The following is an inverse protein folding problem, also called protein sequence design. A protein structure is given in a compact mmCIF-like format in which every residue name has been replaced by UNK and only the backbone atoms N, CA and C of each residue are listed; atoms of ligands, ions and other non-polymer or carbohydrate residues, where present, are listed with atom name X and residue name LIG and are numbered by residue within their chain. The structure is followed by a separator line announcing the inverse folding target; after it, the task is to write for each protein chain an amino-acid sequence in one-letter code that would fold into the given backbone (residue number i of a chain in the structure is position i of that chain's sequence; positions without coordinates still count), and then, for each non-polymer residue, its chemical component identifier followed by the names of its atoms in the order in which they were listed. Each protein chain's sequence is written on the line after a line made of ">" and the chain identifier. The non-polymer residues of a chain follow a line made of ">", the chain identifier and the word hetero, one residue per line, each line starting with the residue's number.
data_IF_618021004121
#
_entry.id   IF_618021004121
#
_cell.length_a   1.000
_cell.length_b   1.000
_cell.length_c   1.000
_cell.angle_alpha   90.00
_cell.angle_beta   90.00
_cell.angle_gamma   90.00
#
_symmetry.space_group_name_H-M   'P 1'
#
loop_
_entity.id
_entity.type
_entity.pdbx_description
1 polymer ?
#
# COMPACT_ATOMS: atom_id res chain seq x y z
N UNK A 1 -21.32 -15.35 7.01
CA UNK A 1 -21.08 -14.83 8.42
C UNK A 1 -22.56 -13.92 9.44
N UNK A 2 -22.46 -13.96 10.63
CA UNK A 2 -23.66 -13.18 11.13
C UNK A 2 -23.51 -11.38 11.03
N UNK A 3 -23.62 -10.64 10.79
CA UNK A 3 -23.45 -9.19 11.27
C UNK A 3 -24.74 -8.83 12.36
N UNK A 4 -24.57 -8.31 13.34
CA UNK A 4 -24.90 -7.87 14.55
C UNK A 4 -24.42 -6.24 14.58
N UNK A 5 -25.63 -5.45 15.03
CA UNK A 5 -25.24 -4.27 15.13
C UNK A 5 -26.24 -4.40 16.68
N UNK A 6 -25.26 -4.46 17.97
CA UNK A 6 -26.44 -4.29 19.20
C UNK A 6 -26.46 -2.95 19.88
N UNK A 7 -27.63 -2.85 20.67
CA UNK A 7 -27.55 -1.50 21.07
C UNK A 7 -27.49 -0.32 20.80
N UNK A 8 -26.09 -0.12 21.20
CA UNK A 8 -25.49 1.45 21.10
C UNK A 8 -24.98 1.87 19.35
N UNK A 9 -24.48 0.64 18.97
CA UNK A 9 -24.09 0.48 17.42
C UNK A 9 -25.81 0.56 16.60
N UNK A 10 -26.98 -0.10 16.72
CA UNK A 10 -28.36 0.23 15.98
C UNK A 10 -28.74 1.49 16.11
N UNK A 11 -28.45 2.08 17.40
CA UNK A 11 -28.57 3.50 18.16
C UNK A 11 -28.08 4.47 17.04
N UNK A 12 -26.55 4.33 16.61
CA UNK A 12 -26.05 5.02 16.18
C UNK A 12 -26.16 4.76 14.82
N UNK A 13 -27.04 3.81 14.18
CA UNK A 13 -27.07 4.05 12.47
C UNK A 13 -28.25 4.68 12.73
N UNK A 14 -29.56 4.30 13.39
CA UNK A 14 -30.57 5.00 13.39
C UNK A 14 -30.50 7.14 13.72
N UNK A 15 -29.48 7.42 14.53
CA UNK A 15 -29.08 8.70 14.73
C UNK A 15 -28.91 9.16 13.65
N UNK A 16 -27.79 8.26 12.63
CA UNK A 16 -27.40 8.68 11.94
C UNK A 16 -28.07 8.99 10.65
N UNK A 17 -28.93 8.20 10.53
CA UNK A 17 -30.02 8.31 9.44
C UNK A 17 -30.96 9.68 9.82
N UNK A 18 -31.37 9.62 11.03
CA UNK A 18 -32.03 10.90 11.30
C UNK A 18 -31.57 12.17 11.10
N UNK A 19 -30.17 12.17 11.69
CA UNK A 19 -29.59 13.85 11.32
C UNK A 19 -28.95 13.69 9.53
N UNK A 20 -29.19 13.01 9.18
CA UNK A 20 -28.79 13.26 7.78
C UNK A 20 -30.04 13.69 6.79
N UNK A 21 -31.35 13.29 7.53
CA UNK A 21 -32.59 13.05 6.53
C UNK A 21 -32.40 12.42 5.69
N UNK A 22 -32.25 11.11 5.99
CA UNK A 22 -31.73 9.66 4.97
C UNK A 22 -33.01 8.64 5.83
N UNK A 23 -32.83 7.78 4.72
CA UNK A 23 -33.29 6.15 5.26
C UNK A 23 -32.27 5.34 6.10
N UNK A 24 -32.51 4.54 6.89
CA UNK A 24 -31.53 4.07 7.24
C UNK A 24 -31.10 2.74 6.11
N UNK A 25 -31.51 2.60 5.12
CA UNK A 25 -30.60 1.74 3.63
C UNK A 25 -30.17 2.60 3.36
N UNK A 26 -29.98 3.82 3.07
CA UNK A 26 -29.04 4.42 2.54
C UNK A 26 -27.98 4.72 3.32
N UNK A 27 -28.00 5.27 4.49
CA UNK A 27 -26.70 5.22 5.93
C UNK A 27 -26.31 4.09 5.40
N UNK A 28 -26.78 2.97 6.03
CA UNK A 28 -25.96 1.71 6.12
C UNK A 28 -25.12 1.11 4.38
N UNK A 29 -25.77 1.40 3.49
CA UNK A 29 -24.95 1.87 2.12
C UNK A 29 -23.72 2.21 1.97
N UNK A 30 -23.98 3.75 2.26
CA UNK A 30 -22.98 4.93 2.43
C UNK A 30 -21.78 3.89 3.63
N UNK A 31 -22.33 3.43 4.60
CA UNK A 31 -20.98 2.73 5.01
C UNK A 31 -20.48 1.48 4.66
N UNK A 32 -21.63 0.47 4.01
CA UNK A 32 -20.62 0.18 2.75
C UNK A 32 -19.59 0.42 2.08
N UNK A 33 -20.37 1.20 1.12
CA UNK A 33 -19.62 2.12 0.36
C UNK A 33 -17.75 2.46 1.11
N UNK A 34 -17.64 2.84 2.10
CA UNK A 34 -17.15 3.48 2.81
C UNK A 34 -16.04 2.60 2.69
N UNK A 35 -16.70 1.43 3.70
CA UNK A 35 -15.61 0.14 4.19
C UNK A 35 -15.38 -0.53 2.72
N UNK A 36 -16.00 -0.19 1.70
CA UNK A 36 -15.64 -1.00 0.48
C UNK A 36 -14.09 0.32 -0.33
N UNK A 37 -14.08 1.56 -0.19
CA UNK A 37 -13.22 2.29 -0.75
C UNK A 37 -11.95 1.97 0.29
N UNK A 38 -11.95 1.93 1.28
CA UNK A 38 -10.89 1.99 1.97
C UNK A 38 -10.38 0.34 2.36
N UNK A 39 -11.10 -0.30 2.02
CA UNK A 39 -10.14 -1.72 1.47
C UNK A 39 -9.90 -1.90 0.46
N UNK A 40 -10.44 -1.69 -0.79
CA UNK A 40 -9.94 -1.85 -2.65
C UNK A 40 -9.27 -0.78 -2.55
N UNK A 41 -9.51 0.75 -2.12
CA UNK A 41 -8.77 2.20 -2.95
C UNK A 41 -9.37 1.97 -4.20
N UNK A 42 -10.22 1.59 -4.95
CA UNK A 42 -11.21 1.72 -5.88
C UNK A 42 -12.47 3.35 -5.50
N UNK A 43 -12.15 4.30 -6.19
CA UNK A 43 -12.98 5.10 -6.12
C UNK A 43 -14.56 5.42 -6.18
N UNK A 44 -14.65 4.14 -7.65
CA UNK A 44 -15.71 3.68 -8.33
C UNK A 44 -16.96 2.54 -8.25
N UNK A 45 -17.69 2.70 -7.15
CA UNK A 45 -17.81 1.30 -6.67
C UNK A 45 -19.19 1.21 -7.04
N UNK A 46 -19.80 -0.03 -7.41
CA UNK A 46 -21.15 0.11 -8.25
C UNK A 46 -21.58 -1.57 -6.73
N UNK A 47 -23.08 -1.27 -6.53
CA UNK A 47 -23.68 -2.43 -5.27
C UNK A 47 -24.59 -2.61 -5.63
N UNK A 48 -25.07 -3.64 -5.80
CA UNK A 48 -26.21 -4.30 -6.48
C UNK A 48 -27.44 -4.45 -5.03
N UNK A 49 -28.59 -3.87 -5.15
CA UNK A 49 -29.74 -3.99 -4.84
C UNK A 49 -30.69 -4.52 -5.36
N UNK A 50 -31.48 -5.62 -4.42
CA UNK A 50 -32.46 -6.17 -4.74
C UNK A 50 -33.49 -5.32 -4.66
N UNK A 51 -34.94 -5.46 -5.53
CA UNK A 51 -35.89 -4.67 -5.53
C UNK A 51 -37.28 -5.09 -5.63
N UNK A 52 -38.07 -4.63 -5.04
CA UNK A 52 -39.18 -5.61 -5.15
C UNK A 52 -40.35 -4.60 -6.51
N UNK A 53 -40.19 -5.30 -7.24
CA UNK A 53 -40.81 -5.29 -9.03
C UNK A 53 -42.27 -5.60 -8.56
N UNK A 54 -43.11 -5.33 -7.66
CA UNK A 54 -44.43 -5.88 -7.55
C UNK A 54 -45.13 -5.16 -8.73
N UNK A 55 -45.86 -5.00 -9.63
CA UNK A 55 -46.97 -4.04 -9.83
C UNK A 55 -48.17 -4.77 -8.86
N UNK A 56 -49.22 -3.17 -8.78
CA UNK A 56 -50.19 -2.62 -8.16
C UNK A 56 -50.93 -4.20 -8.84
N UNK A 57 -52.16 -4.70 -7.87
CA UNK A 57 -52.76 -5.76 -8.04
C UNK A 57 -52.39 -7.20 -7.45
N UNK A 58 -50.85 -7.18 -7.74
CA UNK A 58 -50.62 -9.06 -7.61
C UNK A 58 -49.55 -8.66 -5.91
N UNK A 59 -50.16 -7.83 -4.92
CA UNK A 59 -50.06 -7.73 -3.66
C UNK A 59 -49.88 -9.11 -2.82
N UNK A 60 -51.17 -9.82 -3.27
CA UNK A 60 -51.19 -11.45 -2.83
C UNK A 60 -50.72 -12.64 -3.06
N UNK A 61 -49.83 -12.36 -4.66
CA UNK A 61 -49.88 -13.59 -5.65
C UNK A 61 -47.89 -13.83 -5.45
N UNK A 62 -48.12 -15.28 -5.61
CA UNK A 62 -47.11 -15.72 -5.33
C UNK A 62 -46.49 -16.30 -6.67
N UNK A 63 -45.20 -15.71 -6.70
CA UNK A 63 -44.49 -15.22 -8.09
C UNK A 63 -43.20 -14.91 -7.75
N UNK A 64 -41.95 -14.71 -9.18
CA UNK A 64 -40.68 -14.10 -8.52
C UNK A 64 -40.90 -12.86 -9.12
N UNK A 65 -41.03 -11.85 -8.37
CA UNK A 65 -40.93 -10.06 -8.97
C UNK A 65 -39.82 -9.70 -8.69
N UNK A 66 -38.55 -10.28 -7.60
CA UNK A 66 -37.91 -9.05 -7.12
C UNK A 66 -37.00 -8.99 -8.51
N UNK A 67 -36.27 -7.65 -8.96
CA UNK A 67 -35.36 -7.08 -10.08
C UNK A 67 -34.03 -6.94 -9.10
N UNK A 68 -33.42 -6.68 -9.60
CA UNK A 68 -32.33 -6.03 -9.22
C UNK A 68 -31.49 -4.33 -9.84
N UNK A 69 -31.16 -3.21 -8.83
CA UNK A 69 -30.75 -2.08 -9.27
C UNK A 69 -29.51 -1.88 -9.12
N UNK A 70 -28.54 -1.78 -10.09
CA UNK A 70 -26.97 -0.90 -9.16
C UNK A 70 -27.21 0.64 -8.94
N UNK A 71 -26.47 0.47 -7.85
CA UNK A 71 -26.11 1.46 -7.35
C UNK A 71 -24.56 2.30 -6.92
N UNK A 72 -24.26 3.06 -7.99
CA UNK A 72 -22.82 3.12 -8.54
C UNK A 72 -22.85 4.27 -7.46
N UNK A 73 -21.62 4.50 -6.54
CA UNK A 73 -21.37 5.52 -5.58
C UNK A 73 -19.55 5.43 -6.28
N UNK A 74 -19.25 7.18 -6.26
CA UNK A 74 -18.08 7.73 -6.57
C UNK A 74 -17.66 8.34 -5.35
N UNK A 75 -16.63 7.93 -4.47
CA UNK A 75 -16.47 8.64 -3.08
C UNK A 75 -14.75 8.84 -3.03
N UNK A 76 -14.39 10.17 -2.54
CA UNK A 76 -13.09 10.67 -2.31
C UNK A 76 -12.78 10.38 -0.71
N UNK A 77 -11.88 10.19 -0.15
CA UNK A 77 -11.15 9.97 0.89
C UNK A 77 -11.38 11.20 2.20
N UNK A 78 -11.60 12.56 0.93
CA UNK A 78 -11.22 13.43 1.72
C UNK A 78 -12.79 13.70 2.39
N UNK A 79 -13.83 13.32 1.33
CA UNK A 79 -15.31 13.48 1.39
C UNK A 79 -15.61 13.32 3.11
N UNK A 80 -16.45 13.94 3.88
CA UNK A 80 -17.08 14.15 4.95
C UNK A 80 -18.18 12.92 4.80
N UNK A 81 -18.67 12.00 5.75
CA UNK A 81 -19.53 10.84 6.07
C UNK A 81 -20.81 11.39 5.42
N UNK A 82 -21.26 12.67 6.02
CA UNK A 82 -22.29 13.30 5.55
C UNK A 82 -22.66 13.23 4.36
N UNK A 83 -21.60 13.88 3.42
CA UNK A 83 -21.74 13.81 2.10
C UNK A 83 -21.67 12.38 1.46
N UNK A 84 -21.37 11.70 1.59
CA UNK A 84 -21.48 10.83 1.16
C UNK A 84 -22.61 9.73 0.98
N UNK A 85 -22.99 10.26 2.37
CA UNK A 85 -24.64 9.81 3.21
C UNK A 85 -25.38 10.00 2.05
N UNK A 86 -25.47 11.43 1.77
CA UNK A 86 -26.83 12.35 0.41
C UNK A 86 -26.40 11.95 -0.46
N UNK A 87 -24.83 11.32 -0.97
CA UNK A 87 -24.79 10.89 -2.66
C UNK A 87 -25.34 9.58 -2.34
N UNK A 88 -25.30 8.40 -1.55
CA UNK A 88 -25.78 7.51 -1.72
C UNK A 88 -27.72 7.43 -1.38
N UNK A 89 -28.27 8.22 -0.22
CA UNK A 89 -29.67 8.46 -1.02
C UNK A 89 -29.81 8.98 -2.11
N UNK A 90 -29.22 10.15 -2.74
CA UNK A 90 -30.00 10.47 -4.03
C UNK A 90 -29.32 9.58 -5.18
N UNK A 91 -28.51 8.80 -5.31
CA UNK A 91 -28.19 7.81 -6.22
C UNK A 91 -29.05 6.69 -5.80
N UNK A 92 -29.82 6.37 -4.90
CA UNK A 92 -30.48 5.66 -4.80
C UNK A 92 -31.87 5.87 -4.88
N UNK A 93 -32.21 6.82 -4.49
CA UNK A 93 -33.62 7.21 -5.62
C UNK A 93 -34.10 7.40 -6.71
N UNK A 94 -32.58 8.00 -7.09
CA UNK A 94 -32.04 7.84 -9.20
C UNK A 94 -32.56 6.60 -9.49
N UNK A 95 -32.19 5.49 -9.52
CA UNK A 95 -32.05 4.08 -9.63
C UNK A 95 -33.11 3.78 -8.90
N UNK A 96 -33.99 3.63 -8.44
CA UNK A 96 -35.29 3.06 -8.10
C UNK A 96 -36.09 3.64 -8.93
N UNK A 97 -36.24 5.28 -9.33
CA UNK A 97 -37.19 5.44 -10.17
C UNK A 97 -37.18 4.61 -11.85
N UNK A 98 -35.99 3.62 -12.14
CA UNK A 98 -35.34 2.94 -12.86
C UNK A 98 -35.78 2.04 -12.48
N UNK A 99 -36.41 1.76 -11.54
CA UNK A 99 -36.30 -0.28 -11.15
C UNK A 99 -36.87 -0.75 -12.07
N UNK A 100 -38.01 -0.61 -12.93
CA UNK A 100 -38.76 -1.20 -13.86
C UNK A 100 -38.13 -1.62 -15.00
N UNK A 101 -36.69 -1.15 -15.23
CA UNK A 101 -35.60 -2.28 -16.46
C UNK A 101 -34.84 -3.25 -15.97
N UNK A 102 -35.39 -4.21 -16.98
CA UNK A 102 -34.61 -5.89 -16.30
C UNK A 102 -33.15 -5.52 -16.32
N UNK A 103 -32.48 -5.34 -14.93
CA UNK A 103 -30.84 -5.96 -14.71
C UNK A 103 -30.26 -6.33 -16.03
N UNK A 104 -30.68 -7.72 -16.39
CA UNK A 104 -30.10 -8.25 -17.70
C UNK A 104 -29.83 -7.41 -18.71
N UNK A 105 -31.19 -6.50 -19.63
CA UNK A 105 -31.07 -5.65 -20.63
C UNK A 105 -30.35 -4.39 -19.88
N UNK A 106 -30.19 -3.93 -19.11
CA UNK A 106 -28.77 -3.07 -18.16
C UNK A 106 -27.32 -3.01 -18.77
N UNK A 107 -27.60 -4.80 -18.41
CA UNK A 107 -25.41 -5.34 -18.44
C UNK A 107 -25.98 -5.76 -20.35
N UNK A 108 -26.64 -5.76 -21.17
CA UNK A 108 -26.38 -5.80 -22.27
C UNK A 108 -26.47 -4.97 -23.00
N UNK A 109 -27.19 -3.28 -22.83
CA UNK A 109 -27.13 -2.10 -23.23
C UNK A 109 -25.67 -1.58 -22.77
N UNK A 110 -24.71 -1.62 -21.72
CA UNK A 110 -23.66 -1.23 -21.45
C UNK A 110 -22.17 -2.45 -22.20
N UNK A 111 -22.77 -2.98 -22.59
CA UNK A 111 -21.75 -4.01 -23.67
C UNK A 111 -20.84 -4.54 -22.56
N UNK A 112 -21.46 -4.85 -21.15
CA UNK A 112 -20.21 -5.19 -20.00
C UNK A 112 -19.65 -6.59 -20.67
N UNK A 113 -18.30 -6.79 -20.64
CA UNK A 113 -17.69 -8.38 -21.19
C UNK A 113 -18.35 -9.56 -19.80
N UNK A 114 -19.03 -10.37 -21.02
CA UNK A 114 -19.17 -11.56 -19.74
C UNK A 114 -17.92 -12.24 -19.42
N UNK A 115 -18.12 -12.53 -18.13
CA UNK A 115 -16.82 -13.30 -17.38
C UNK A 115 -17.44 -14.50 -16.80
N UNK A 116 -17.66 -15.84 -17.28
CA UNK A 116 -18.74 -16.77 -16.85
C UNK A 116 -17.66 -17.07 -15.13
N UNK A 117 -16.65 -16.65 -14.19
CA UNK A 117 -16.36 -16.82 -13.36
C UNK A 117 -16.56 -15.36 -12.08
N UNK A 118 -17.69 -14.41 -12.63
CA UNK A 118 -17.80 -12.93 -12.43
C UNK A 118 -19.35 -12.54 -12.41
N UNK A 119 -20.22 -12.02 -11.65
CA UNK A 119 -21.10 -11.26 -11.65
C UNK A 119 -21.39 -10.26 -12.62
N UNK A 120 -21.78 -9.72 -13.51
CA UNK A 120 -22.23 -8.72 -14.31
C UNK A 120 -22.12 -7.43 -13.46
N UNK A 121 -21.43 -6.59 -13.68
CA UNK A 121 -21.76 -5.11 -12.89
C UNK A 121 -21.30 -4.86 -11.91
N UNK A 122 -21.87 -6.27 -10.94
CA UNK A 122 -21.49 -5.69 -9.30
C UNK A 122 -21.13 -7.04 -8.80
N UNK A 123 -20.14 -6.86 -8.08
CA UNK A 123 -19.48 -8.20 -7.30
C UNK A 123 -20.09 -8.06 -5.82
N UNK A 124 -20.56 -6.78 -5.65
CA UNK A 124 -21.25 -6.63 -4.17
C UNK A 124 -22.21 -6.82 -3.95
N UNK A 125 -23.10 -7.21 -3.23
CA UNK A 125 -25.06 -6.89 -2.95
C UNK A 125 -25.49 -6.15 -1.42
N UNK A 126 -25.97 -5.24 -1.18
CA UNK A 126 -26.47 -4.72 -0.23
C UNK A 126 -28.05 -4.63 -0.06
N UNK A 127 -28.72 -5.66 0.68
CA UNK A 127 -30.17 -5.71 1.45
C UNK A 127 -30.25 -4.86 2.42
N UNK A 128 -31.19 -4.55 2.31
CA UNK A 128 -32.21 -3.93 4.14
C UNK A 128 -33.64 -4.38 4.27
N UNK A 129 -34.17 -5.31 5.35
CA UNK A 129 -35.45 -5.57 4.87
C UNK A 129 -35.98 -5.22 6.62
N UNK A 130 -37.20 -4.31 6.16
CA UNK A 130 -37.72 -4.21 7.62
C UNK A 130 -39.45 -5.13 7.45
N UNK A 131 -39.25 -6.03 8.36
CA UNK A 131 -40.17 -6.97 8.53
C UNK A 131 -41.05 -6.77 9.43
N UNK A 132 -42.61 -6.74 9.07
CA UNK A 132 -44.01 -6.17 9.60
C UNK A 132 -43.60 -7.05 10.98
N UNK A 133 -44.30 -6.24 11.96
CA UNK A 133 -43.99 -6.84 13.81
C UNK A 133 -44.23 -8.32 13.56
N UNK A 134 -45.52 -8.29 13.20
CA UNK A 134 -46.21 -9.79 13.25
C UNK A 134 -45.19 -11.23 12.81
N UNK A 135 -44.08 -10.98 11.77
CA UNK A 135 -43.15 -11.47 11.04
C UNK A 135 -41.33 -11.56 11.56
N UNK A 136 -41.49 -10.42 12.82
CA UNK A 136 -40.37 -10.66 13.29
C UNK A 136 -39.81 -12.30 13.31
N UNK A 137 -40.63 -12.74 14.61
CA UNK A 137 -40.71 -14.05 14.94
C UNK A 137 -40.11 -15.02 13.58
N UNK A 138 -40.44 -15.07 12.49
CA UNK A 138 -40.26 -15.93 11.37
C UNK A 138 -38.60 -15.77 11.44
N UNK A 139 -38.28 -14.71 10.94
CA UNK A 139 -37.18 -14.34 10.94
C UNK A 139 -36.09 -14.60 11.90
N UNK A 140 -36.22 -14.64 13.30
CA UNK A 140 -35.69 -15.03 14.04
C UNK A 140 -35.38 -16.36 14.16
N UNK A 141 -36.31 -17.52 13.30
CA UNK A 141 -36.53 -18.55 13.67
C UNK A 141 -35.60 -18.77 12.23
N UNK A 142 -35.60 -18.77 10.76
CA UNK A 142 -35.27 -18.30 9.92
C UNK A 142 -33.88 -18.13 9.69
N UNK A 143 -33.41 -17.30 10.71
CA UNK A 143 -31.56 -16.59 10.92
C UNK A 143 -31.16 -17.82 12.10
N UNK A 144 -32.05 -18.55 12.40
CA UNK A 144 -30.68 -19.23 13.51
C UNK A 144 -30.76 -18.18 14.56
N UNK A 145 -31.30 -17.29 15.18
CA UNK A 145 -30.69 -17.35 16.53
C UNK A 145 -31.33 -17.76 17.57
N UNK A 146 -30.04 -17.88 18.36
CA UNK A 146 -29.85 -18.80 19.39
C UNK A 146 -31.28 -19.10 20.66
N UNK A 147 -31.96 -19.87 20.51
CA UNK A 147 -33.06 -20.22 21.79
C UNK A 147 -34.53 -19.78 20.37
N UNK A 148 -34.31 -19.20 19.23
CA UNK A 148 -35.79 -18.47 18.98
C UNK A 148 -36.61 -19.55 18.20
N UNK A 149 -37.61 -19.97 19.01
CA UNK A 149 -38.97 -20.60 18.63
C UNK A 149 -39.95 -19.91 17.85
N UNK A 150 -40.66 -20.82 17.26
CA UNK A 150 -42.00 -20.09 16.52
C UNK A 150 -43.38 -21.06 16.60
N UNK A 151 -44.33 -20.82 17.54
CA UNK A 151 -45.23 -21.14 17.15
C UNK A 151 -46.45 -20.45 16.05
N UNK A 152 -46.21 -21.68 15.08
CA UNK A 152 -47.53 -21.51 14.00
C UNK A 152 -48.13 -22.98 13.00
N UNK A 153 -49.33 -23.05 13.33
CA UNK A 153 -49.71 -23.70 13.00
C UNK A 153 -50.54 -24.74 13.43
N UNK A 154 -50.20 -24.10 15.03
CA UNK A 154 -50.79 -25.21 16.62
C UNK A 154 -49.15 -26.58 16.38
N UNK A 155 -48.10 -25.84 16.06
CA UNK A 155 -46.79 -26.39 15.76
C UNK A 155 -45.89 -25.45 16.28
N UNK A 156 -44.65 -26.00 17.16
CA UNK A 156 -43.49 -25.06 17.59
C UNK A 156 -42.22 -25.56 16.03
N UNK A 157 -41.37 -24.58 15.77
CA UNK A 157 -40.99 -24.31 14.91
C UNK A 157 -39.51 -23.90 15.87
N UNK A 158 -38.24 -24.56 15.57
CA UNK A 158 -36.69 -23.98 15.60
C UNK A 158 -35.77 -24.09 14.38
N UNK A 159 -35.14 -22.39 14.36
CA UNK A 159 -34.11 -22.47 12.92
C UNK A 159 -32.90 -23.49 13.26
N UNK A 160 -32.72 -24.17 11.91
CA UNK A 160 -31.88 -24.91 11.85
C UNK A 160 -30.51 -24.75 10.95
N UNK A 161 -29.49 -24.25 11.65
CA UNK A 161 -28.15 -23.50 10.59
C UNK A 161 -28.14 -24.35 9.63
N UNK A 162 -28.31 -24.17 8.49
CA UNK A 162 -27.87 -25.06 7.44
C UNK A 162 -26.94 -24.40 6.15
N UNK A 163 -25.79 -24.87 5.82
CA UNK A 163 -25.01 -23.80 5.10
C UNK A 163 -25.70 -23.58 3.73
N UNK A 164 -25.87 -22.27 3.88
CA UNK A 164 -26.58 -21.75 1.75
C UNK A 164 -25.43 -21.60 1.65
N UNK A 165 -25.16 -21.96 0.59
CA UNK A 165 -23.68 -21.65 -0.05
C UNK A 165 -24.99 -20.62 -1.42
N UNK A 166 -24.81 -19.58 -0.86
CA UNK A 166 -25.63 -18.38 -1.60
C UNK A 166 -24.86 -17.30 -2.30
N UNK A 167 -23.72 -18.06 -3.02
CA UNK A 167 -22.70 -17.48 -3.91
C UNK A 167 -22.83 -16.76 -5.03
N UNK A 168 -24.35 -15.87 -5.26
CA UNK A 168 -24.31 -15.29 -6.77
C UNK A 168 -23.63 -13.85 -6.82
N UNK A 169 -23.22 -13.49 -5.92
CA UNK A 169 -21.96 -12.33 -5.81
C UNK A 169 -20.64 -12.53 -5.15
N UNK A 170 -19.57 -12.26 -4.77
CA UNK A 170 -18.23 -12.22 -4.18
C UNK A 170 -19.18 -11.78 -2.95
N UNK A 171 -19.49 -10.84 -2.64
CA UNK A 171 -20.05 -10.51 -1.08
C UNK A 171 -21.40 -9.99 -1.57
N UNK A 172 -22.48 -10.34 0.04
CA UNK A 172 -23.95 -9.94 0.04
C UNK A 172 -24.35 -9.74 1.25
N UNK A 173 -24.77 -8.72 1.41
CA UNK A 173 -25.02 -8.28 2.85
C UNK A 173 -26.52 -8.60 2.98
N UNK A 174 -27.33 -9.12 3.25
CA UNK A 174 -28.65 -8.68 3.70
C UNK A 174 -28.82 -8.78 4.80
N UNK A 175 -29.23 -7.61 5.58
CA UNK A 175 -29.66 -7.33 7.33
C UNK A 175 -30.75 -6.75 7.04
N UNK A 176 -31.55 -6.83 8.46
CA UNK A 176 -32.93 -6.68 8.69
C UNK A 176 -32.78 -5.73 10.13
N UNK A 177 -33.86 -5.29 9.52
CA UNK A 177 -34.59 -4.17 10.95
C UNK A 177 -35.34 -4.83 12.09
N UNK A 178 -35.06 -5.15 13.39
CA UNK A 178 -36.04 -6.31 13.82
C UNK A 178 -36.54 -4.91 14.41
N UNK A 179 -36.75 -3.68 15.26
CA UNK A 179 -36.66 -2.80 15.76
C UNK A 179 -36.00 -2.34 17.02
N UNK A 180 -35.35 -3.58 18.06
CA UNK A 180 -34.81 -3.66 18.84
C UNK A 180 -33.26 -3.48 18.77
N UNK A 181 -32.98 -3.68 17.23
CA UNK A 181 -31.91 -3.75 16.82
C UNK A 181 -31.49 -4.34 15.08
N UNK A 182 -30.73 -4.28 14.79
CA UNK A 182 -30.10 -4.46 13.20
C UNK A 182 -29.38 -5.80 13.00
N UNK A 183 -29.75 -7.02 12.32
CA UNK A 183 -28.97 -8.08 11.95
C UNK A 183 -29.29 -8.62 10.55
N UNK A 184 -28.37 -9.27 10.35
CA UNK A 184 -27.99 -9.74 9.07
C UNK A 184 -27.44 -11.12 8.73
N UNK A 185 -27.13 -11.75 7.58
CA UNK A 185 -26.58 -12.56 7.06
C UNK A 185 -25.44 -11.76 5.75
N UNK A 186 -24.31 -12.21 6.10
CA UNK A 186 -23.31 -11.78 5.02
C UNK A 186 -22.68 -13.27 4.18
N UNK A 187 -23.38 -13.14 3.00
CA UNK A 187 -23.09 -14.54 2.19
C UNK A 187 -21.58 -14.01 1.50
N UNK A 188 -20.86 -14.94 1.53
CA UNK A 188 -19.11 -14.40 0.70
C UNK A 188 -19.51 -15.56 0.02
N UNK A 189 -18.23 -15.84 -1.18
CA UNK A 189 -17.61 -16.95 -1.79
C UNK A 189 -16.34 -17.21 -1.14
N UNK A 190 -16.60 -18.53 -0.27
CA UNK A 190 -15.37 -19.34 0.26
C UNK A 190 -13.98 -19.69 -0.51
N UNK A 191 -14.03 -19.57 -2.13
CA UNK A 191 -13.11 -19.46 -2.72
C UNK A 191 -12.07 -18.16 -3.12
N UNK A 192 -12.89 -17.30 -2.64
CA UNK A 192 -12.19 -15.53 -2.72
C UNK A 192 -11.98 -14.81 -0.86
N UNK A 193 -13.04 -15.51 -0.14
CA UNK A 193 -12.53 -14.93 1.36
C UNK A 193 -12.52 -15.86 2.32
N UNK A 194 -11.64 -15.99 3.23
CA UNK A 194 -11.23 -17.15 4.32
C UNK A 194 -12.52 -16.33 5.23
N UNK A 195 -13.37 -17.01 6.46
CA UNK A 195 -13.78 -16.66 7.36
C UNK A 195 -13.44 -15.47 8.48
N UNK A 196 -11.74 -15.35 8.56
CA UNK A 196 -11.16 -14.58 9.70
C UNK A 196 -11.11 -13.23 8.82
N UNK A 197 -11.59 -13.02 7.17
CA UNK A 197 -11.40 -11.88 7.02
C UNK A 197 -12.51 -11.05 6.05
N UNK A 198 -13.59 -11.94 6.32
CA UNK A 198 -15.12 -11.57 6.36
C UNK A 198 -15.19 -10.95 7.78
N UNK A 199 -14.78 -11.30 9.12
CA UNK A 199 -14.74 -11.39 10.21
C UNK A 199 -14.15 -9.79 10.71
N UNK A 200 -12.98 -9.68 10.11
CA UNK A 200 -12.22 -8.59 10.05
C UNK A 200 -13.22 -7.15 9.37
N UNK A 201 -13.89 -7.60 8.11
CA UNK A 201 -14.20 -6.25 7.30
C UNK A 201 -15.64 -6.04 8.14
N UNK A 202 -16.35 -7.05 8.91
CA UNK A 202 -17.66 -7.35 9.37
C UNK A 202 -17.66 -6.42 10.91
N UNK A 203 -16.32 -6.25 11.61
CA UNK A 203 -15.96 -5.34 12.57
C UNK A 203 -15.50 -3.92 12.10
N UNK A 204 -14.91 -3.75 11.03
CA UNK A 204 -14.81 -2.95 10.54
C UNK A 204 -15.91 -2.16 10.30
N UNK A 205 -16.96 -2.81 9.59
CA UNK A 205 -18.25 -2.11 9.63
C UNK A 205 -18.87 -1.07 10.46
N UNK A 206 -19.14 -2.37 12.07
CA UNK A 206 -19.38 -2.07 12.67
C UNK A 206 -18.74 -0.86 13.47
N UNK A 207 -17.49 -0.58 13.55
CA UNK A 207 -16.70 0.61 14.12
C UNK A 207 -16.96 1.67 13.00
N UNK A 208 -16.96 1.91 11.93
CA UNK A 208 -17.40 3.22 10.90
C UNK A 208 -19.01 3.59 11.06
N UNK A 209 -19.73 2.58 11.48
CA UNK A 209 -21.34 2.96 11.88
C UNK A 209 -21.12 4.49 13.35
N UNK A 210 -20.20 3.31 14.42
CA UNK A 210 -20.18 4.26 15.67
C UNK A 210 -19.16 5.52 14.97
N UNK A 211 -18.19 5.57 14.64
CA UNK A 211 -17.41 6.15 14.20
C UNK A 211 -18.23 7.71 13.44
N UNK A 212 -18.69 7.23 12.34
CA UNK A 212 -19.55 8.31 11.37
C UNK A 212 -20.88 8.84 12.26
N UNK A 213 -21.50 7.96 12.91
CA UNK A 213 -22.26 8.50 13.63
C UNK A 213 -21.79 9.54 15.11
N UNK A 214 -20.64 9.64 15.47
CA UNK A 214 -19.84 10.32 16.73
C UNK A 214 -19.23 11.98 15.89
N UNK A 215 -18.48 11.39 14.28
CA UNK A 215 -18.17 12.60 13.87
C UNK A 215 -18.54 12.62 12.38
N UNK A 216 -19.95 12.77 11.81
CA UNK A 216 -19.88 12.70 10.46
C UNK A 216 -19.66 13.84 9.35
N UNK A 217 -19.11 15.20 9.93
CA UNK A 217 -18.56 16.02 9.29
C UNK A 217 -17.06 15.56 9.09
N UNK A 218 -16.29 14.47 9.49
CA UNK A 218 -15.03 14.22 9.39
C UNK A 218 -14.62 13.35 8.33
N UNK A 219 -13.61 13.77 7.68
CA UNK A 219 -13.31 12.91 6.28
C UNK A 219 -13.72 11.49 6.34
N UNK A 220 -13.92 10.83 5.57
CA UNK A 220 -14.01 8.98 5.51
C UNK A 220 -12.87 8.17 5.92
N UNK A 221 -11.80 8.89 5.37
CA UNK A 221 -10.19 8.31 5.04
C UNK A 221 -9.70 8.38 6.37
N UNK A 222 -10.24 9.47 7.41
CA UNK A 222 -9.79 9.47 8.83
C UNK A 222 -10.98 9.18 10.23
N UNK A 223 -11.62 8.15 9.36
CA UNK A 223 -12.49 7.61 9.91
C UNK A 223 -11.49 6.21 10.64
N UNK A 224 -11.54 5.33 11.83
CA UNK A 224 -10.74 4.46 12.44
C UNK A 224 -11.63 3.14 12.23
N UNK A 225 -10.84 2.60 11.57
CA UNK A 225 -11.62 0.66 10.85
C UNK A 225 -11.06 -0.13 11.92
N UNK A 226 -9.82 0.62 12.82
CA UNK A 226 -9.47 -0.52 13.63
C UNK A 226 -9.30 -0.42 14.94
N UNK A 227 -9.29 -1.30 16.01
CA UNK A 227 -9.26 -1.00 17.34
C UNK A 227 -7.58 -0.73 17.64
N UNK A 228 -7.87 0.23 19.08
CA UNK A 228 -6.55 0.26 19.37
C UNK A 228 -5.77 -1.17 19.44
N UNK A 229 -6.19 -2.37 20.22
CA UNK A 229 -5.47 -3.75 19.60
C UNK A 229 -5.01 -3.61 18.41
N UNK A 230 -5.87 -3.92 17.52
CA UNK A 230 -5.45 -3.92 16.12
C UNK A 230 -4.27 -2.74 15.95
N UNK A 231 -4.34 -1.90 15.72
CA UNK A 231 -3.20 -0.77 15.88
C UNK A 231 -2.09 -1.39 16.34
N UNK A 232 -2.35 -1.50 17.89
CA UNK A 232 -1.21 -2.26 18.67
C UNK A 232 0.05 -3.57 17.69
N UNK A 233 -1.10 -4.02 17.49
CA UNK A 233 -0.19 -5.39 17.08
C UNK A 233 0.06 -4.81 15.38
N UNK A 234 -0.21 -4.34 14.85
CA UNK A 234 -0.07 -3.55 13.30
C UNK A 234 1.75 -2.86 13.73
N UNK A 235 1.36 -2.42 15.15
CA UNK A 235 2.86 -1.15 15.86
C UNK A 235 3.85 -2.52 15.75
N UNK A 236 3.71 -3.62 16.32
CA UNK A 236 4.87 -4.48 16.55
C UNK A 236 5.20 -5.44 15.44
N UNK A 237 4.12 -5.50 14.40
CA UNK A 237 4.67 -6.36 13.26
C UNK A 237 5.39 -5.68 12.43
N UNK A 238 5.52 -4.41 12.68
CA UNK A 238 6.90 -3.21 11.25
C UNK A 238 7.59 -3.20 12.60
N UNK A 239 7.90 -2.84 13.88
CA UNK A 239 9.04 -1.78 14.15
C UNK A 239 9.78 -3.30 14.62
N UNK A 240 10.36 -4.25 14.10
CA UNK A 240 11.76 -5.45 14.56
C UNK A 240 12.16 -5.83 15.79
N UNK A 241 13.05 -6.24 16.06
CA UNK A 241 13.68 -6.23 17.49
C UNK A 241 14.39 -4.94 17.87
N UNK A 242 13.93 -3.60 18.54
CA UNK A 242 14.70 -3.01 19.40
C UNK A 242 16.35 -3.53 19.27
N UNK A 243 17.24 -3.00 18.83
CA UNK A 243 18.67 -3.30 18.51
C UNK A 243 19.29 -2.17 19.51
N UNK A 244 20.25 -2.46 20.10
CA UNK A 244 20.69 -1.06 20.67
C UNK A 244 21.76 -0.63 19.32
N UNK A 245 21.94 0.83 19.25
CA UNK A 245 23.27 1.03 17.91
C UNK A 245 24.37 1.12 18.21
N UNK A 246 24.95 -0.14 17.64
CA UNK A 246 26.39 -0.37 17.54
C UNK A 246 27.48 0.67 17.79
N UNK A 247 27.78 1.28 19.24
CA UNK A 247 29.29 2.21 19.15
C UNK A 247 30.05 2.34 17.83
N UNK A 248 30.21 3.30 17.82
CA UNK A 248 31.17 3.47 16.45
C UNK A 248 30.93 3.70 15.37
N UNK A 249 31.50 3.96 14.03
CA UNK A 249 31.21 4.16 12.77
C UNK A 249 31.83 2.91 12.14
N UNK A 250 31.09 2.23 11.00
CA UNK A 250 31.85 1.23 10.05
C UNK A 250 33.32 1.15 10.00
N UNK A 251 33.57 2.43 9.55
CA UNK A 251 35.32 2.97 9.27
C UNK A 251 36.05 2.73 10.71
N UNK A 252 35.53 2.65 11.93
CA UNK A 252 35.91 2.91 12.72
C UNK A 252 36.35 1.51 13.15
N UNK A 253 35.17 0.69 12.75
CA UNK A 253 35.45 -0.71 13.13
C UNK A 253 36.34 -1.42 12.04
N UNK A 254 36.26 -1.20 10.99
CA UNK A 254 37.62 -1.42 9.75
C UNK A 254 38.69 -1.31 10.25
N UNK A 255 39.09 0.17 10.69
CA UNK A 255 40.29 0.37 10.83
C UNK A 255 40.54 -0.24 12.56
N UNK A 256 39.83 -0.68 13.44
CA UNK A 256 40.61 -1.62 14.77
C UNK A 256 40.86 -2.95 13.64
N UNK A 257 39.56 -3.56 13.20
CA UNK A 257 40.48 -4.54 12.26
C UNK A 257 41.27 -4.88 11.77
N UNK A 258 42.25 -3.42 11.24
CA UNK A 258 42.88 -3.45 10.25
C UNK A 258 44.35 -3.69 11.28
N UNK A 259 44.04 -2.69 12.07
CA UNK A 259 45.10 -2.64 13.47
C UNK A 259 45.74 -4.08 14.18
N UNK A 260 44.56 -5.16 14.73
CA UNK A 260 44.36 -5.80 15.38
C UNK A 260 45.17 -7.31 14.62
N UNK A 261 44.72 -7.18 13.05
CA UNK A 261 45.11 -8.64 12.51
C UNK A 261 46.02 -7.68 10.64
N UNK A 262 47.11 -7.08 10.63
CA UNK A 262 47.39 -6.41 9.62
C UNK A 262 47.85 -7.15 8.89
N UNK A 263 48.27 -8.76 8.69
CA UNK A 263 49.06 -9.50 8.54
C UNK A 263 47.72 -10.52 7.93
N UNK A 264 46.95 -10.41 8.06
CA UNK A 264 45.47 -11.31 7.76
C UNK A 264 45.20 -10.76 6.34
N UNK A 265 44.99 -11.69 5.15
CA UNK A 265 43.99 -11.22 3.61
C UNK A 265 42.62 -10.49 4.78
N UNK A 266 42.37 -9.36 3.83
CA UNK A 266 41.17 -8.65 3.86
C UNK A 266 40.46 -8.73 2.24
N UNK A 267 41.21 -8.61 1.36
CA UNK A 267 40.33 -8.45 -0.03
C UNK A 267 41.32 -9.51 -0.96
N UNK A 268 40.51 -10.07 -1.70
CA UNK A 268 40.65 -11.12 -3.16
C UNK A 268 40.08 -10.87 -3.89
N UNK A 269 40.91 -10.82 -5.07
CA UNK A 269 40.16 -10.42 -6.18
C UNK A 269 41.27 -10.67 -7.48
N UNK A 270 41.17 -10.78 -8.78
CA UNK A 270 42.01 -10.98 -9.73
C UNK A 270 43.04 -11.56 -9.36
N UNK A 271 43.24 -12.45 -8.96
CA UNK A 271 45.07 -12.89 -8.60
C UNK A 271 45.73 -12.12 -7.97
N UNK A 272 44.92 -11.29 -6.92
CA UNK A 272 46.29 -10.42 -5.95
C UNK A 272 45.10 -10.34 -4.44
N UNK A 273 46.18 -10.95 -3.67
CA UNK A 273 45.11 -10.38 -2.19
C UNK A 273 45.88 -9.24 -1.39
N UNK A 274 44.99 -8.31 -1.00
CA UNK A 274 45.45 -7.13 -0.10
C UNK A 274 45.37 -7.77 1.70
N UNK A 275 46.30 -7.79 2.48
CA UNK A 275 46.15 -7.97 3.66
C UNK A 275 45.66 -6.70 4.58
N UNK A 276 45.25 -6.63 5.85
CA UNK A 276 44.28 -5.53 6.49
C UNK A 276 45.27 -4.38 6.50
N UNK A 277 46.80 -4.53 6.64
CA UNK A 277 47.91 -3.32 6.72
C UNK A 277 48.13 -2.87 5.39
N UNK A 278 47.77 -3.93 4.09
CA UNK A 278 47.96 -2.88 3.19
C UNK A 278 46.72 -2.20 2.82
N UNK A 279 45.77 -2.64 2.66
CA UNK A 279 44.41 -2.20 2.90
C UNK A 279 44.62 -1.05 3.84
N UNK A 280 44.63 -0.72 4.55
CA UNK A 280 45.21 0.72 6.05
C UNK A 280 46.16 1.29 5.22
N UNK A 281 47.18 1.03 4.98
CA UNK A 281 48.44 2.06 4.45
C UNK A 281 47.53 2.62 3.24
N UNK A 282 47.16 1.54 2.08
CA UNK A 282 47.01 2.24 0.74
C UNK A 282 45.61 3.10 0.87
N UNK A 283 44.78 2.96 1.35
CA UNK A 283 43.62 3.58 1.57
C UNK A 283 43.67 5.09 2.82
N UNK A 284 44.59 5.17 3.32
CA UNK A 284 45.18 6.04 3.84
C UNK A 284 46.17 7.28 3.31
N UNK A 285 46.77 6.78 2.42
CA UNK A 285 47.80 7.25 1.55
C UNK A 285 46.33 7.84 0.15
N UNK A 286 45.78 7.06 0.13
CA UNK A 286 44.68 8.11 -1.23
C UNK A 286 43.97 8.94 0.06
N UNK A 287 43.35 8.70 0.87
CA UNK A 287 42.64 9.59 1.53
C UNK A 287 43.24 10.78 1.73
N UNK A 288 44.50 11.46 2.12
CA UNK A 288 45.20 12.05 2.43
C UNK A 288 45.16 12.59 1.05
N UNK A 289 45.53 12.65 -0.05
CA UNK A 289 45.11 12.84 -1.59
C UNK A 289 44.07 13.33 -1.68
N UNK A 290 42.96 13.05 -1.41
CA UNK A 290 41.45 13.02 -1.21
C UNK A 290 41.17 14.74 -0.75
N UNK A 291 41.85 14.31 0.57
CA UNK A 291 41.68 15.47 1.59
C UNK A 291 42.93 16.56 1.10
N UNK A 292 43.85 16.93 0.63
CA UNK A 292 44.75 17.45 0.01
C UNK A 292 43.71 18.24 -1.47
N UNK A 293 42.63 17.64 -1.96
CA UNK A 293 42.12 17.80 -2.92
C UNK A 293 40.97 18.78 -2.25
N UNK A 294 40.37 18.73 -1.50
CA UNK A 294 39.06 18.89 -0.71
C UNK A 294 38.28 18.21 -0.28
N UNK A 295 38.41 16.76 -0.29
CA UNK A 295 37.28 16.17 -0.18
C UNK A 295 37.41 15.85 1.83
N UNK A 296 36.11 16.45 1.96
CA UNK A 296 35.91 16.37 3.09
C UNK A 296 34.30 15.97 3.53
N UNK A 297 33.65 16.01 4.54
CA UNK A 297 32.42 15.53 4.91
C UNK A 297 31.43 16.39 3.83
N UNK A 298 30.65 15.94 3.05
CA UNK A 298 28.80 16.16 1.85
C UNK A 298 29.82 16.44 0.90
N UNK A 299 31.04 16.02 0.38
CA UNK A 299 32.10 15.59 -0.56
C UNK A 299 31.76 14.36 -1.06
N UNK A 300 31.34 14.09 -3.01
CA UNK A 300 30.89 13.19 -3.24
C UNK A 300 31.88 13.03 -4.34
N UNK A 301 32.29 11.28 -4.06
CA UNK A 301 33.25 11.66 -4.96
C UNK A 301 33.13 10.44 -5.85
N UNK A 302 33.15 10.42 -7.41
CA UNK A 302 32.50 9.23 -8.30
C UNK A 302 33.73 7.91 -8.27
N UNK A 303 33.36 6.81 -8.24
CA UNK A 303 34.45 5.44 -8.38
C UNK A 303 34.10 4.67 -9.54
N UNK A 304 34.84 4.71 -10.78
CA UNK A 304 34.55 3.71 -11.23
C UNK A 304 35.81 3.02 -11.89
N UNK A 305 35.68 2.09 -10.83
CA UNK A 305 35.93 0.90 -10.84
C UNK A 305 36.04 -0.83 -11.10
N UNK A 306 36.33 -1.42 -11.73
CA UNK A 306 36.26 -2.94 -12.12
C UNK A 306 35.88 -3.38 -10.70
N UNK A 307 34.79 -4.97 -9.99
CA UNK A 307 35.18 -5.42 -9.03
C UNK A 307 36.80 -5.94 -8.52
N UNK A 308 37.52 -5.34 -8.20
CA UNK A 308 39.22 -5.59 -7.95
C UNK A 308 39.53 -5.37 -6.03
N UNK A 309 40.91 -5.59 -5.63
CA UNK A 309 41.06 -5.07 -4.59
C UNK A 309 41.44 -3.82 -4.13
N UNK A 310 41.35 -2.84 -4.92
CA UNK A 310 41.97 -1.74 -5.64
C UNK A 310 40.45 -0.57 -5.00
N UNK A 311 39.14 -1.37 -5.78
CA UNK A 311 37.93 -0.75 -5.57
C UNK A 311 37.55 -0.72 -3.78
N UNK A 312 37.70 -1.89 -3.69
CA UNK A 312 37.89 -1.54 -1.87
C UNK A 312 38.76 -1.07 -1.29
N UNK A 313 40.10 -0.14 -1.58
CA UNK A 313 40.77 0.84 -1.22
C UNK A 313 40.41 2.26 -1.62
N UNK A 314 39.66 2.46 -2.96
CA UNK A 314 38.92 3.39 -3.10
C UNK A 314 37.89 3.70 -2.09
N UNK A 315 36.95 3.29 -2.07
CA UNK A 315 35.61 3.46 -1.14
C UNK A 315 36.41 3.47 0.36
N UNK A 316 36.94 2.48 0.77
CA UNK A 316 37.70 3.17 1.93
C UNK A 316 38.23 4.36 2.69
N UNK A 317 39.19 4.68 1.47
CA UNK A 317 39.42 6.03 1.08
C UNK A 317 38.99 7.29 1.42
N UNK A 318 37.56 7.09 0.05
CA UNK A 318 36.21 8.18 0.69
C UNK A 318 36.01 8.61 1.60
N UNK A 319 35.62 7.75 2.42
CA UNK A 319 35.18 7.52 3.89
C UNK A 319 36.13 8.21 4.59
N UNK A 320 37.40 7.73 4.93
CA UNK A 320 38.57 8.67 5.20
C UNK A 320 38.81 10.01 5.21
N UNK A 321 38.40 10.26 3.56
CA UNK A 321 38.45 11.52 3.56
C UNK A 321 36.98 12.54 4.55
N UNK A 322 36.17 11.76 4.50
CA UNK A 322 34.77 11.84 5.41
C UNK A 322 34.00 12.16 3.95
N UNK A 323 34.16 12.17 2.83
CA UNK A 323 33.27 12.06 1.68
C UNK A 323 32.27 10.64 2.05
N UNK A 324 31.42 10.86 0.58
CA UNK A 324 30.50 10.15 0.09
C UNK A 324 30.91 9.16 -1.06
N UNK A 325 30.78 8.25 -1.45
CA UNK A 325 30.95 7.71 -2.84
C UNK A 325 30.07 7.11 -3.90
N UNK A 326 30.59 7.93 -5.18
CA UNK A 326 29.35 7.74 -5.98
C UNK A 326 29.66 6.72 -6.87
N UNK A 327 29.12 5.08 -7.02
CA UNK A 327 29.63 3.86 -7.77
C UNK A 327 29.55 4.02 -8.36
N UNK A 328 30.13 3.90 -9.97
CA UNK A 328 30.03 4.25 -11.05
C UNK A 328 30.68 2.92 -12.45
N UNK A 329 29.88 1.88 -12.61
CA UNK A 329 29.80 1.24 -13.52
C UNK A 329 30.44 0.97 -14.50
N UNK A 330 31.68 0.47 -15.08
CA UNK A 330 32.15 1.18 -16.43
C UNK A 330 31.68 0.42 -17.58
N UNK A 331 30.77 -0.20 -17.08
CA UNK A 331 29.55 -1.53 -18.26
C UNK A 331 28.50 -0.89 -18.93
N UNK A 332 28.15 0.46 -17.70
CA UNK A 332 27.17 1.44 -18.31
C UNK A 332 27.58 2.34 -19.75
N UNK A 333 26.48 2.43 -20.06
CA UNK A 333 26.77 3.19 -21.68
C UNK A 333 26.73 4.57 -20.86
N UNK A 334 27.82 5.11 -22.04
CA UNK A 334 28.46 6.86 -21.82
C UNK A 334 28.32 7.83 -20.83
N UNK A 335 26.93 7.53 -21.72
CA UNK A 335 26.00 8.28 -21.76
C UNK A 335 25.17 8.84 -20.25
N UNK A 336 24.90 7.07 -20.00
CA UNK A 336 24.40 7.27 -18.35
C UNK A 336 25.69 7.60 -17.34
N UNK A 337 26.72 7.58 -17.76
CA UNK A 337 27.86 8.00 -16.46
C UNK A 337 28.02 9.45 -16.63
N UNK A 338 28.00 9.97 -17.83
CA UNK A 338 27.50 11.29 -18.23
C UNK A 338 27.09 12.16 -17.28
N UNK A 339 25.20 11.65 -17.39
CA UNK A 339 23.90 12.09 -16.44
C UNK A 339 24.68 11.74 -15.15
N UNK A 340 25.03 10.75 -14.72
CA UNK A 340 25.58 10.80 -12.79
C UNK A 340 26.39 11.72 -12.71
N UNK A 341 27.22 11.85 -13.61
CA UNK A 341 28.27 12.97 -13.22
C UNK A 341 27.69 14.07 -13.59
N UNK A 342 26.41 14.71 -13.74
CA UNK A 342 25.82 16.13 -13.50
C UNK A 342 26.15 16.65 -15.21
N UNK A 343 26.52 15.92 -16.12
CA UNK A 343 26.48 17.01 -16.85
C UNK A 343 25.09 17.43 -17.68
N UNK A 344 24.18 18.32 -17.88
CA UNK A 344 23.43 19.33 -18.19
C UNK A 344 22.67 19.52 -17.09
N UNK A 345 22.39 19.35 -15.85
CA UNK A 345 22.12 20.51 -14.76
C UNK A 345 23.30 20.57 -14.04
N UNK A 346 23.69 21.78 -13.45
CA UNK A 346 24.68 22.12 -12.75
C UNK A 346 25.18 21.93 -11.45
N UNK A 347 26.74 22.12 -11.28
CA UNK A 347 27.01 21.70 -9.88
C UNK A 347 27.88 20.28 -9.68
N UNK A 348 28.58 20.00 -10.56
CA UNK A 348 29.18 18.67 -10.62
C UNK A 348 30.22 18.66 -11.18
N UNK A 349 31.78 18.83 -10.72
CA UNK A 349 32.69 19.47 -11.49
C UNK A 349 33.34 17.96 -10.99
N UNK A 350 33.49 16.64 -11.70
CA UNK A 350 34.49 15.74 -11.54
C UNK A 350 35.71 15.53 -12.23
N UNK A 351 36.75 15.56 -10.66
CA UNK A 351 38.34 15.54 -11.24
C UNK A 351 38.60 14.05 -11.08
N UNK A 352 39.28 13.24 -12.39
CA UNK A 352 39.84 12.42 -11.95
C UNK A 352 41.03 11.81 -11.58
N UNK A 353 41.35 10.92 -10.48
CA UNK A 353 42.50 10.64 -9.79
C UNK A 353 43.33 10.10 -9.94
N UNK A 354 44.01 9.99 -10.69
CA UNK A 354 45.19 8.82 -11.05
C UNK A 354 46.35 9.37 -10.19
N UNK A 355 47.05 8.71 -9.55
CA UNK A 355 48.45 8.85 -8.83
C UNK A 355 49.01 10.29 -9.08
N UNK A 356 48.88 11.10 -8.04
CA UNK A 356 49.79 12.18 -8.18
C UNK A 356 49.13 13.91 -9.30
N UNK A 357 49.02 14.58 -8.56
CA UNK A 357 48.95 16.29 -8.87
C UNK A 357 48.44 17.23 -7.84
N UNK A 358 48.68 18.44 -7.96
CA UNK A 358 49.16 19.52 -7.49
C UNK A 358 48.10 20.97 -7.42
N UNK A 359 47.69 21.45 -6.69
CA UNK A 359 46.37 22.26 -6.81
C UNK A 359 45.76 23.26 -7.80
N UNK A 360 45.07 23.36 -8.06
CA UNK A 360 44.02 24.70 -8.80
C UNK A 360 43.05 25.25 -7.49
N UNK A 361 43.10 26.74 -7.02
CA UNK A 361 41.99 27.11 -6.06
C UNK A 361 40.80 27.72 -6.44
N UNK A 362 39.71 27.29 -6.04
CA UNK A 362 38.42 27.51 -6.01
C UNK A 362 37.84 26.69 -6.05
N UNK A 363 36.76 27.23 -4.40
CA UNK A 363 35.56 26.13 -3.82
C UNK A 363 34.59 26.36 -5.40
N UNK A 364 34.07 24.78 -5.01
CA UNK A 364 32.81 24.37 -5.57
C UNK A 364 32.83 22.57 -5.74
N UNK A 365 31.28 22.24 -5.97
CA UNK A 365 31.40 20.64 -5.42
C UNK A 365 32.01 20.16 -6.74
N UNK A 366 33.72 19.57 -6.04
CA UNK A 366 34.10 18.65 -7.21
C UNK A 366 34.02 17.14 -6.59
N UNK A 367 33.01 16.80 -7.74
CA UNK A 367 33.21 15.29 -7.50
C UNK A 367 34.81 15.03 -8.36
N UNK A 368 35.20 13.87 -7.65
CA UNK A 368 36.36 13.14 -8.26
C UNK A 368 35.89 11.76 -8.91
N UNK A 369 36.96 11.47 -9.71
CA UNK A 369 36.71 10.50 -10.58
C UNK A 369 38.29 9.39 -10.55
N UNK A 370 37.57 8.24 -9.53
CA UNK A 370 39.06 7.54 -9.01
C UNK A 370 39.05 6.51 -9.97
N UNK A 371 39.97 6.09 -11.23
CA UNK A 371 39.63 5.28 -12.21
C UNK A 371 41.11 4.80 -12.45
N UNK A 372 41.42 3.84 -12.83
CA UNK A 372 42.36 3.27 -13.44
C UNK A 372 42.73 3.77 -15.31
N UNK A 373 43.51 4.25 -15.79
CA UNK A 373 43.48 4.72 -17.20
C UNK A 373 42.93 3.80 -18.05
N UNK A 374 43.08 2.77 -18.27
CA UNK A 374 42.79 1.95 -19.27
C UNK A 374 41.20 1.67 -19.25
N UNK A 375 40.27 2.02 -18.01
CA UNK A 375 39.65 1.47 -17.75
C UNK A 375 38.65 2.84 -18.48
N UNK A 376 39.24 4.31 -18.27
CA UNK A 376 39.12 5.19 -18.54
C UNK A 376 38.79 5.19 -20.41
N UNK A 377 39.89 5.13 -21.18
CA UNK A 377 40.32 5.49 -22.20
C UNK A 377 39.19 3.94 -22.82
N UNK A 378 38.58 3.38 -22.08
CA UNK A 378 37.38 2.43 -22.78
C UNK A 378 36.35 2.78 -22.65
N UNK A 379 36.24 3.81 -21.70
CA UNK A 379 34.37 4.26 -21.18
C UNK A 379 34.33 5.38 -22.07
N UNK A 380 35.56 6.18 -22.37
CA UNK A 380 35.09 7.37 -22.96
C UNK A 380 36.09 7.75 -23.95
N UNK A 381 36.68 6.92 -24.84
CA UNK A 381 37.35 6.68 -26.25
C UNK A 381 37.25 8.39 -27.06
N UNK A 382 36.53 9.14 -26.46
CA UNK A 382 36.75 10.58 -27.04
C UNK A 382 37.08 11.34 -26.00
N UNK A 383 37.81 10.54 -24.94
CA UNK A 383 38.00 11.72 -24.01
C UNK A 383 36.98 11.91 -22.79
N UNK A 384 37.22 12.72 -22.07
CA UNK A 384 36.44 13.84 -20.96
C UNK A 384 36.94 15.12 -21.42
N UNK A 385 36.35 15.81 -22.44
CA UNK A 385 36.64 17.09 -22.92
C UNK A 385 36.01 18.28 -21.79
N UNK A 386 35.11 17.78 -21.12
CA UNK A 386 34.21 18.77 -19.65
C UNK A 386 34.95 18.43 -18.32
N UNK A 387 35.95 17.14 -18.43
CA UNK A 387 36.31 17.23 -17.16
C UNK A 387 38.19 17.20 -16.82
N UNK A 388 38.47 18.40 -16.08
CA UNK A 388 39.82 17.62 -15.91
C UNK A 388 40.11 16.30 -15.48
N UNK A 389 40.94 15.45 -16.73
CA UNK A 389 41.72 14.54 -16.84
C UNK A 389 43.14 14.37 -16.04
N UNK A 390 43.88 14.42 -15.43
CA UNK A 390 44.89 14.08 -14.84
C UNK A 390 45.64 12.53 -15.06
N UNK A 391 46.63 12.21 -15.72
CA UNK A 391 47.25 11.47 -15.97
C UNK A 391 48.48 11.07 -15.48
N UNK A 392 49.13 10.18 -14.92
CA UNK A 392 50.75 10.05 -14.89
C UNK A 392 51.18 8.66 -15.29
N UNK A 393 51.86 8.43 -15.96
CA UNK A 393 52.58 6.84 -16.27
C UNK A 393 53.40 6.33 -15.12
N UNK A 394 53.45 4.95 -14.29
CA UNK A 394 54.20 4.28 -13.62
C UNK A 394 55.82 4.87 -14.62
N UNK A 395 56.45 5.40 -13.16
CA UNK A 395 57.67 5.48 -13.35
C UNK A 395 58.72 4.64 -14.02
N UNK A 396 58.86 4.67 -15.42
CA UNK A 396 60.07 3.85 -16.25
C UNK A 396 60.95 4.26 -15.29
N UNK A 397 61.87 3.41 -14.51
CA UNK A 397 63.44 3.59 -13.99
C UNK A 397 64.44 3.13 -15.25
N UNK A 398 64.88 4.30 -16.14
CA UNK A 398 66.37 4.08 -16.57
C UNK A 398 67.15 5.12 -16.91
N UNK A 399 68.49 4.91 -16.40
CA UNK A 399 69.48 4.23 -15.71
C UNK A 399 69.76 5.33 -15.00
#
# INVERSE_FOLDING_TARGET
>A
SKLRLEGGEADAARLLARSGGTTLFSTLLAVLQVLLRRWTGQRDLVVATPVANRPRGFEGTVGYFVGQVAIRGELGLAASYREVQEQARDRTVEALDHSALPFAEVVELLGVRRDPGRAPLCDVGFALESPPMDRRGVFSVLMGDPGATLELGGKSWEGVDLPQQEGQLDLNFHLLDRGEGLGGLVAYDSALFDASTVDRLLRGFRRLVVAAAAEPDRPVGHLLLLCEAERRQLSVLGSGGEREPRSGSLLSWVLDHCRRGAGAPAVEGAGSTLSYGDLDTRSEALARRLREHGVGPESVVAVLEEPSPELAVALLAVHRAGGAYLPLDPKNPPERLRYMLGEGQGEVEALALSATFSPAAGGRDVALLLTRREVLETVFPDGLEDFPVLFQEPGGSSP
#
